data_IF_851953639697
#
_entry.id   IF_851953639697
#
_cell.length_a   1.000
_cell.length_b   1.000
_cell.length_c   1.000
_cell.angle_alpha   90.00
_cell.angle_beta   90.00
_cell.angle_gamma   90.00
#
_symmetry.space_group_name_H-M   'P 1'
#
loop_
_entity.id
_entity.type
_entity.pdbx_description
1 polymer ?
#
# COMPACT_ATOMS: atom_id res chain seq x y z
N UNK A 1 11.38 -16.48 12.89
CA UNK A 1 11.55 -15.47 11.52
C UNK A 1 12.07 -16.28 10.53
N UNK A 2 11.10 -16.69 9.48
CA UNK A 2 12.02 -17.30 7.81
C UNK A 2 12.47 -16.07 7.12
N UNK A 3 13.81 -16.03 6.49
CA UNK A 3 14.18 -15.15 5.75
C UNK A 3 13.88 -16.01 3.83
N UNK A 4 13.12 -15.02 3.57
CA UNK A 4 13.31 -15.34 2.07
C UNK A 4 13.93 -14.50 1.15
N UNK A 5 14.67 -15.35 0.47
CA UNK A 5 15.73 -14.35 -0.73
C UNK A 5 14.88 -14.76 -2.54
N UNK A 6 14.30 -13.84 -2.90
CA UNK A 6 14.24 -14.27 -4.65
C UNK A 6 15.23 -13.75 -5.29
N UNK A 7 14.93 -14.69 -6.93
CA UNK A 7 16.01 -14.42 -7.35
C UNK A 7 16.39 -12.83 -8.04
N UNK A 8 15.29 -11.76 -8.38
CA UNK A 8 15.72 -10.46 -8.18
C UNK A 8 16.17 -9.75 -7.60
N UNK A 9 16.30 -10.19 -5.94
CA UNK A 9 17.09 -9.78 -4.69
C UNK A 9 18.74 -9.08 -4.83
N UNK A 10 19.27 -10.58 -5.40
CA UNK A 10 21.09 -10.41 -6.11
C UNK A 10 21.07 -9.31 -6.47
N UNK A 11 20.02 -8.93 -7.75
CA UNK A 11 20.45 -8.00 -8.79
C UNK A 11 19.61 -6.56 -8.40
N UNK A 12 19.57 -6.61 -7.49
CA UNK A 12 18.72 -5.40 -6.70
C UNK A 12 17.51 -4.84 -7.88
N UNK A 13 16.54 -6.08 -8.33
CA UNK A 13 15.83 -5.90 -9.31
C UNK A 13 14.38 -6.46 -8.23
N UNK A 14 14.32 -6.10 -7.22
CA UNK A 14 13.39 -6.59 -5.84
C UNK A 14 11.85 -5.72 -6.60
N UNK A 15 10.92 -7.31 -6.45
CA UNK A 15 9.40 -6.94 -6.80
C UNK A 15 8.71 -7.80 -5.33
N UNK A 16 8.07 -6.85 -5.14
CA UNK A 16 7.15 -7.05 -4.22
C UNK A 16 6.11 -8.27 -4.10
N UNK A 17 5.21 -8.15 -5.76
CA UNK A 17 4.57 -9.46 -5.79
C UNK A 17 5.11 -11.02 -5.63
N UNK A 18 6.52 -10.82 -6.12
CA UNK A 18 7.12 -12.11 -6.33
C UNK A 18 7.64 -12.88 -5.07
N UNK A 19 8.65 -11.84 -4.05
CA UNK A 19 9.12 -12.15 -2.56
C UNK A 19 7.69 -12.75 -2.32
N UNK A 20 6.23 -11.77 -2.16
CA UNK A 20 5.40 -12.53 -1.70
C UNK A 20 4.56 -13.37 -1.93
N UNK A 21 4.65 -13.92 -3.26
CA UNK A 21 4.00 -15.20 -3.64
C UNK A 21 4.85 -16.04 -3.67
N UNK A 22 6.24 -16.17 -3.21
CA UNK A 22 7.10 -17.21 -2.85
C UNK A 22 6.90 -17.48 -1.56
N UNK A 23 7.08 -16.48 -0.70
CA UNK A 23 6.23 -16.28 0.55
C UNK A 23 5.25 -16.89 1.20
N UNK A 24 4.33 -17.15 0.23
CA UNK A 24 2.51 -17.66 0.28
C UNK A 24 2.90 -19.14 0.32
N UNK A 25 3.82 -19.52 -0.49
CA UNK A 25 4.04 -21.08 -1.07
C UNK A 25 4.69 -21.69 0.27
N UNK A 26 5.06 -20.95 1.52
CA UNK A 26 5.60 -21.28 2.98
C UNK A 26 4.32 -22.01 3.48
N UNK A 27 3.22 -21.02 3.46
CA UNK A 27 2.43 -21.16 4.30
C UNK A 27 1.68 -22.30 3.60
N UNK A 28 0.65 -23.27 5.11
CA UNK A 28 -0.48 -24.19 4.61
C UNK A 28 -1.69 -23.76 3.52
N UNK A 29 -1.77 -25.00 2.55
CA UNK A 29 -2.93 -24.33 1.69
C UNK A 29 -4.17 -23.69 2.49
N UNK A 30 -4.24 -24.12 3.43
CA UNK A 30 -5.88 -23.33 4.26
C UNK A 30 -4.94 -22.84 5.18
N UNK A 31 -3.67 -22.33 4.89
CA UNK A 31 -3.40 -20.92 6.52
C UNK A 31 -3.43 -19.92 5.53
N UNK A 32 -3.43 -19.16 7.26
CA UNK A 32 -4.23 -17.82 6.88
C UNK A 32 -2.79 -16.73 6.70
N UNK A 33 -2.85 -15.22 5.70
CA UNK A 33 -1.60 -15.02 5.28
C UNK A 33 -2.15 -13.17 5.74
N UNK A 34 -1.18 -12.01 6.37
CA UNK A 34 -0.83 -10.80 6.67
C UNK A 34 -0.14 -10.25 5.83
N UNK A 35 -0.06 -9.65 4.32
CA UNK A 35 0.38 -9.22 3.47
C UNK A 35 0.70 -7.66 4.27
N UNK A 36 2.18 -7.37 4.63
CA UNK A 36 2.50 -6.19 5.27
C UNK A 36 3.84 -5.56 4.49
N UNK A 37 3.77 -4.11 4.78
CA UNK A 37 5.03 -3.65 4.44
C UNK A 37 6.01 -3.42 5.56
N UNK A 38 7.06 -3.52 5.39
CA UNK A 38 8.00 -3.06 6.46
C UNK A 38 7.89 -1.64 7.66
N UNK A 39 7.45 -1.23 7.41
CA UNK A 39 7.37 0.49 7.36
C UNK A 39 5.79 0.60 7.85
N UNK A 40 5.01 -0.72 7.53
CA UNK A 40 3.58 -1.03 8.37
C UNK A 40 3.34 -1.86 9.28
N UNK A 41 4.03 -2.07 10.85
CA UNK A 41 3.84 -3.04 11.33
C UNK A 41 2.64 -3.61 12.12
N UNK A 42 2.16 -4.87 11.83
CA UNK A 42 0.94 -4.57 12.38
C UNK A 42 0.82 -5.41 13.78
N UNK A 43 0.05 -4.55 14.33
CA UNK A 43 -0.53 -4.60 15.76
C UNK A 43 -1.33 -6.17 15.75
N UNK A 44 -1.17 -5.98 17.46
CA UNK A 44 -2.00 -7.35 17.47
C UNK A 44 -3.78 -7.57 17.53
N UNK A 45 -4.03 -6.55 17.80
CA UNK A 45 -5.19 -5.61 17.41
C UNK A 45 -5.75 -6.19 15.76
N UNK A 46 -4.74 -5.47 14.72
CA UNK A 46 -4.57 -5.42 12.82
C UNK A 46 -4.95 -7.21 13.09
N UNK A 47 -3.66 -7.87 13.71
CA UNK A 47 -3.39 -9.34 13.52
C UNK A 47 -4.96 -10.13 13.76
N UNK A 48 -5.49 -9.75 14.95
CA UNK A 48 -6.69 -10.35 15.28
C UNK A 48 -7.75 -9.94 14.69
N UNK A 49 -8.12 -9.13 13.99
CA UNK A 49 -9.10 -8.69 12.95
C UNK A 49 -8.90 -9.12 11.16
N UNK A 50 -7.44 -9.09 10.97
CA UNK A 50 -7.38 -10.08 10.02
C UNK A 50 -7.79 -11.63 10.09
N UNK A 51 -7.45 -12.18 11.61
CA UNK A 51 -8.37 -13.32 11.65
C UNK A 51 -9.58 -13.41 11.61
N UNK A 52 -10.70 -12.88 11.98
CA UNK A 52 -11.77 -12.27 12.29
C UNK A 52 -12.57 -12.19 10.62
N UNK A 53 -11.65 -11.71 9.76
CA UNK A 53 -12.36 -10.92 8.48
C UNK A 53 -11.82 -11.49 7.36
N UNK A 54 -10.87 -12.61 7.63
CA UNK A 54 -10.63 -13.64 6.40
C UNK A 54 -10.95 -14.46 6.34
N UNK A 55 -11.86 -14.91 5.52
CA UNK A 55 -12.51 -16.06 5.88
C UNK A 55 -12.30 -16.57 4.49
N UNK A 56 -12.11 -18.21 4.80
CA UNK A 56 -11.47 -19.10 3.89
C UNK A 56 -12.72 -19.16 2.54
N UNK A 57 -12.56 -19.19 1.33
CA UNK A 57 -13.44 -19.60 0.40
C UNK A 57 -14.11 -18.68 0.22
N UNK A 58 -14.66 -17.61 0.93
CA UNK A 58 -15.67 -16.57 0.99
C UNK A 58 -15.46 -15.28 1.45
N UNK A 59 -14.12 -14.55 2.03
CA UNK A 59 -14.39 -13.51 2.69
C UNK A 59 -12.57 -12.96 2.44
N UNK A 60 -12.35 -12.02 2.01
CA UNK A 60 -11.12 -11.34 1.97
C UNK A 60 -10.96 -9.86 2.90
N UNK A 61 -9.72 -9.79 3.61
CA UNK A 61 -10.08 -8.51 4.15
C UNK A 61 -8.75 -7.85 3.82
N UNK A 62 -9.15 -6.73 3.15
CA UNK A 62 -8.12 -5.27 2.74
C UNK A 62 -8.21 -4.08 3.45
N UNK A 63 -7.57 -4.64 4.94
CA UNK A 63 -7.60 -3.15 5.62
C UNK A 63 -6.93 -1.90 4.93
N UNK A 64 -7.31 -0.58 5.75
CA UNK A 64 -7.03 0.81 4.99
C UNK A 64 -6.18 0.82 6.37
N UNK A 65 -4.64 1.03 6.05
CA UNK A 65 -4.35 1.85 7.10
C UNK A 65 -3.96 2.98 7.04
N UNK A 66 -3.46 3.51 8.35
CA UNK A 66 -2.93 5.37 8.52
C UNK A 66 -1.77 5.64 7.89
N UNK A 67 -1.73 6.51 7.58
CA UNK A 67 -0.16 6.84 7.16
C UNK A 67 0.17 8.10 7.63
N UNK A 68 1.03 8.35 8.62
CA UNK A 68 1.58 9.65 9.24
C UNK A 68 2.31 10.27 8.22
N UNK A 69 2.15 11.90 8.56
CA UNK A 69 2.50 12.73 7.59
C UNK A 69 3.97 13.22 8.55
N UNK A 70 4.54 13.83 8.07
CA UNK A 70 6.37 14.14 8.30
C UNK A 70 6.11 15.15 9.97
N UNK A 71 7.10 14.28 10.85
CA UNK A 71 6.87 14.33 12.27
C UNK A 71 5.69 14.43 13.20
N UNK A 72 4.96 14.06 12.67
CA UNK A 72 3.46 13.41 13.29
C UNK A 72 3.45 12.39 13.78
N UNK A 73 3.00 12.28 14.95
CA UNK A 73 2.38 10.42 16.42
C UNK A 73 0.86 10.82 16.01
N UNK A 74 0.72 9.26 16.23
CA UNK A 74 -0.85 9.15 16.74
C UNK A 74 -1.68 9.70 15.76
N UNK A 75 -2.92 8.88 16.10
CA UNK A 75 -3.85 9.02 15.10
C UNK A 75 -4.75 10.69 15.22
N UNK A 76 -5.60 11.01 14.40
CA UNK A 76 -6.16 12.56 14.38
C UNK A 76 -6.42 13.30 13.03
N UNK A 77 -7.02 14.13 13.04
CA UNK A 77 -7.60 15.10 12.08
C UNK A 77 -5.87 15.86 12.28
N UNK A 78 -4.98 15.86 11.25
CA UNK A 78 -3.89 16.86 11.46
C UNK A 78 -2.71 15.82 11.65
N UNK A 79 -2.60 14.75 11.79
CA UNK A 79 -1.63 13.72 12.01
C UNK A 79 -1.24 12.51 10.70
N UNK A 80 -2.09 12.76 9.68
CA UNK A 80 -1.82 11.82 8.98
C UNK A 80 -3.04 11.66 7.86
N UNK A 81 -3.16 10.40 7.23
CA UNK A 81 -4.06 10.13 6.27
C UNK A 81 -4.80 8.57 6.30
N UNK A 82 -5.90 8.43 6.18
CA UNK A 82 -6.24 6.89 5.52
C UNK A 82 -5.93 6.58 4.09
N UNK A 83 -5.18 5.72 3.73
CA UNK A 83 -5.11 5.05 2.74
C UNK A 83 -6.04 4.66 1.49
N UNK A 84 -7.20 5.17 1.41
CA UNK A 84 -8.63 4.80 0.93
C UNK A 84 -8.11 3.83 -0.25
N UNK A 85 -6.84 4.28 -1.14
CA UNK A 85 -7.13 3.25 -2.67
C UNK A 85 -5.84 2.65 -2.48
N UNK A 86 -5.38 2.51 -1.06
CA UNK A 86 -4.03 1.24 -1.13
C UNK A 86 -4.35 0.31 -1.07
N UNK A 87 -3.89 -0.51 -1.89
CA UNK A 87 -4.09 -2.29 -1.68
C UNK A 87 -3.31 -3.29 -0.98
N UNK A 88 -2.30 -2.85 -1.22
CA UNK A 88 -0.87 -3.20 -0.55
C UNK A 88 -0.98 -3.81 0.65
N UNK A 89 -1.66 -4.56 1.63
CA UNK A 89 -2.04 -4.56 3.07
C UNK A 89 -3.42 -5.81 2.40
N UNK A 90 -2.90 -6.63 2.65
CA UNK A 90 -4.68 -7.75 2.43
C UNK A 90 -4.18 -9.04 3.16
N UNK A 91 -5.43 -9.50 3.79
CA UNK A 91 -5.27 -10.58 4.59
C UNK A 91 -6.17 -11.70 4.44
N UNK A 92 -5.87 -12.43 3.76
CA UNK A 92 -6.09 -13.75 3.18
C UNK A 92 -6.29 -15.29 3.51
N UNK A 93 -6.46 -16.15 2.87
CA UNK A 93 -5.96 -17.47 2.87
C UNK A 93 -5.14 -17.97 1.85
N UNK A 94 -4.21 -18.73 1.99
CA UNK A 94 -3.23 -19.04 0.69
C UNK A 94 -3.89 -19.78 -0.39
N UNK A 95 -5.41 -20.77 -0.04
CA UNK A 95 -5.90 -20.93 -1.19
C UNK A 95 -6.61 -19.99 -1.80
N UNK A 96 -7.43 -19.27 -0.99
CA UNK A 96 -7.92 -18.11 -2.10
C UNK A 96 -7.03 -17.37 -2.75
N UNK A 97 -5.76 -16.94 -2.56
CA UNK A 97 -5.03 -16.27 -3.28
C UNK A 97 -4.74 -16.68 -4.29
N UNK A 98 -4.46 -18.21 -4.14
CA UNK A 98 -3.96 -18.90 -5.69
C UNK A 98 -5.08 -19.31 -6.32
N UNK A 99 -6.55 -19.48 -5.85
CA UNK A 99 -7.81 -19.38 -6.91
C UNK A 99 -7.79 -18.39 -7.96
N UNK A 100 -7.59 -16.75 -7.49
CA UNK A 100 -7.76 -15.67 -7.81
C UNK A 100 -6.25 -15.51 -9.25
N UNK A 101 -5.50 -16.92 -9.22
CA UNK A 101 -3.99 -16.57 -9.61
C UNK A 101 -2.72 -15.94 -8.70
N UNK A 102 -2.96 -15.81 -7.77
CA UNK A 102 -1.71 -15.82 -6.91
C UNK A 102 -0.42 -14.84 -7.42
N UNK A 103 -0.79 -14.00 -8.52
CA UNK A 103 0.22 -12.95 -9.14
C UNK A 103 1.34 -14.37 -9.98
N UNK A 104 0.55 -15.21 -10.92
CA UNK A 104 1.50 -15.83 -11.44
C UNK A 104 1.98 -15.05 -12.62
N UNK A 105 2.98 -15.04 -12.92
CA UNK A 105 3.74 -14.28 -13.80
C UNK A 105 4.06 -12.92 -13.53
N UNK A 106 4.22 -12.51 -12.22
CA UNK A 106 4.85 -11.27 -11.57
C UNK A 106 5.86 -10.71 -12.32
N UNK A 107 6.84 -11.64 -12.52
CA UNK A 107 8.42 -11.10 -13.04
C UNK A 107 7.71 -10.51 -14.75
N UNK A 108 6.94 -10.86 -15.11
CA UNK A 108 6.46 -10.06 -16.61
C UNK A 108 5.80 -8.97 -16.24
N UNK A 109 4.41 -9.07 -15.52
CA UNK A 109 3.44 -8.60 -14.99
C UNK A 109 3.89 -7.21 -14.28
N UNK A 110 4.22 -7.54 -13.57
CA UNK A 110 4.71 -6.57 -12.15
C UNK A 110 6.16 -6.09 -12.30
N UNK A 111 6.88 -5.21 -13.26
CA UNK A 111 8.15 -5.40 -13.44
C UNK A 111 8.12 -3.55 -13.51
N UNK A 112 9.18 -2.89 -12.28
CA UNK A 112 9.00 -1.67 -12.06
C UNK A 112 7.89 -1.10 -10.58
N UNK A 113 7.72 -0.46 -10.25
CA UNK A 113 6.51 0.42 -8.90
C UNK A 113 5.27 0.08 -9.45
N UNK A 114 4.21 -0.67 -8.67
CA UNK A 114 3.38 -0.90 -8.05
C UNK A 114 2.07 -1.84 -9.27
N UNK A 115 1.09 -1.38 -9.18
CA UNK A 115 -0.27 -2.19 -9.41
C UNK A 115 -0.15 -3.87 -9.29
N UNK A 116 0.47 -4.19 -8.72
CA UNK A 116 0.01 -5.64 -8.15
C UNK A 116 -0.83 -6.25 -6.81
N UNK A 117 -1.19 -4.83 -6.34
CA UNK A 117 -1.90 -4.56 -5.10
C UNK A 117 -3.46 -4.71 -5.89
N UNK A 118 -3.33 -3.56 -6.62
CA UNK A 118 -4.77 -3.24 -7.39
C UNK A 118 -4.94 -4.22 -8.22
N UNK A 119 -4.01 -4.97 -9.07
CA UNK A 119 -4.57 -6.49 -9.48
C UNK A 119 -4.92 -7.40 -8.63
N UNK A 120 -4.28 -7.78 -7.66
CA UNK A 120 -4.80 -9.06 -6.31
C UNK A 120 -6.55 -8.17 -6.25
N UNK A 121 -6.26 -7.03 -5.85
CA UNK A 121 -7.57 -6.45 -5.23
C UNK A 121 -8.85 -6.69 -6.33
N UNK A 122 -8.58 -6.45 -7.57
CA UNK A 122 -9.27 -6.57 -9.19
C UNK A 122 -9.63 -7.79 -8.92
N UNK A 123 -8.95 -9.00 -8.73
CA UNK A 123 -9.00 -10.34 -9.21
C UNK A 123 -9.88 -10.85 -8.07
N UNK A 124 -10.12 -10.00 -6.87
CA UNK A 124 -11.09 -10.12 -5.73
C UNK A 124 -12.54 -9.84 -5.54
N UNK A 125 -12.33 -8.28 -6.56
CA UNK A 125 -13.51 -7.58 -6.56
C UNK A 125 -14.72 -8.38 -7.51
N UNK A 126 -13.56 -8.72 -8.58
CA UNK A 126 -15.05 -9.22 -9.77
C UNK A 126 -15.26 -10.68 -9.95
N UNK A 127 -14.42 -11.39 -8.54
CA UNK A 127 -14.74 -12.68 -8.43
C UNK A 127 -16.52 -12.95 -8.28
N UNK A 128 -17.02 -13.64 -8.75
CA UNK A 128 -18.27 -14.19 -8.06
C UNK A 128 -17.91 -15.03 -6.42
N UNK A 129 -17.20 -15.64 -6.31
CA UNK A 129 -16.78 -16.11 -5.28
C UNK A 129 -16.48 -15.70 -4.19
N UNK A 130 -15.60 -14.70 -4.40
CA UNK A 130 -15.26 -13.87 -2.74
C UNK A 130 -15.96 -12.41 -2.16
N UNK A 131 -16.31 -12.51 -1.55
CA UNK A 131 -16.85 -10.94 -0.89
C UNK A 131 -15.22 -9.72 -0.28
N UNK A 132 -15.42 -8.99 -0.62
CA UNK A 132 -14.02 -8.25 -0.15
C UNK A 132 -14.52 -7.14 0.68
N UNK A 133 -14.25 -7.35 2.01
CA UNK A 133 -14.32 -6.50 2.92
C UNK A 133 -13.03 -5.51 3.36
N UNK A 134 -13.66 -4.71 3.65
CA UNK A 134 -12.65 -3.32 3.88
C UNK A 134 -13.16 -2.35 5.07
N UNK A 135 -12.07 -2.05 6.03
CA UNK A 135 -11.83 -1.20 6.92
C UNK A 135 -11.09 -0.57 7.58
N UNK A 136 -10.94 0.52 7.90
CA UNK A 136 -10.08 1.24 8.97
C UNK A 136 -9.17 0.50 9.71
N UNK A 137 -8.01 0.52 9.80
CA UNK A 137 -7.33 -0.19 10.55
C UNK A 137 -6.12 0.64 11.46
N UNK A 138 -6.84 0.99 12.15
CA UNK A 138 -6.10 1.71 13.27
C UNK A 138 -4.99 1.46 14.17
N UNK A 139 -4.59 -0.74 14.05
CA UNK A 139 -3.66 -1.03 13.65
C UNK A 139 -2.27 -1.19 13.23
N UNK A 140 -2.61 -0.15 12.08
CA UNK A 140 -1.86 -0.68 10.59
C UNK A 140 -1.33 1.28 10.62
N UNK A 141 -0.26 1.19 11.20
CA UNK A 141 0.24 2.46 11.03
C UNK A 141 1.20 2.83 10.16
N UNK A 142 1.38 2.95 8.89
CA UNK A 142 2.64 3.79 8.26
C UNK A 142 3.44 4.94 9.06
N UNK A 143 5.06 4.70 9.23
CA UNK A 143 5.20 5.98 10.12
C UNK A 143 6.05 6.69 9.27
N UNK A 144 6.26 8.10 9.32
CA UNK A 144 6.63 8.20 8.15
C UNK A 144 8.17 8.42 8.12
N UNK A 145 9.20 8.47 6.86
CA UNK A 145 10.17 8.29 6.84
C UNK A 145 10.47 8.93 5.42
N UNK A 146 12.08 9.63 5.60
CA UNK A 146 12.19 10.38 4.27
C UNK A 146 12.10 8.74 2.84
N UNK A 147 11.89 9.51 1.91
CA UNK A 147 12.37 8.61 0.61
C UNK A 147 12.95 9.61 -0.27
N UNK A 148 14.09 8.82 -0.75
CA UNK A 148 14.59 9.00 -2.16
C UNK A 148 13.95 9.15 -3.37
N UNK A 149 13.39 9.99 -3.78
CA UNK A 149 12.99 9.76 -5.35
C UNK A 149 14.00 10.01 -6.55
N UNK A 150 14.82 8.89 -7.27
CA UNK A 150 15.54 8.97 -8.14
C UNK A 150 15.35 9.47 -9.69
N UNK A 151 15.67 10.46 -9.94
CA UNK A 151 15.11 11.46 -11.17
C UNK A 151 15.00 10.95 -12.55
N UNK A 152 15.93 10.00 -12.42
CA UNK A 152 16.60 8.74 -13.89
C UNK A 152 15.50 7.60 -13.78
N UNK A 153 14.74 7.34 -12.24
CA UNK A 153 13.06 6.52 -12.43
C UNK A 153 12.31 6.65 -13.59
N UNK A 154 11.32 6.14 -14.28
CA UNK A 154 10.47 5.98 -14.68
C UNK A 154 9.12 6.08 -13.63
N UNK A 155 9.40 6.10 -12.38
CA UNK A 155 8.83 6.29 -11.19
C UNK A 155 8.87 7.31 -10.53
N UNK A 156 9.74 8.30 -11.00
CA UNK A 156 9.63 9.27 -10.58
C UNK A 156 8.67 10.30 -10.07
N UNK A 157 7.63 10.75 -10.69
CA UNK A 157 6.50 11.38 -11.01
C UNK A 157 6.06 10.82 -9.85
N UNK A 158 5.84 9.30 -9.49
CA UNK A 158 4.60 8.85 -8.83
C UNK A 158 5.08 8.81 -7.24
N UNK A 159 6.76 8.28 -7.07
CA UNK A 159 7.39 8.78 -5.89
C UNK A 159 7.14 10.25 -5.03
N UNK A 160 7.54 11.23 -6.21
CA UNK A 160 7.31 12.76 -5.63
C UNK A 160 5.80 13.07 -5.45
N UNK A 161 4.72 12.26 -6.17
CA UNK A 161 3.22 12.79 -5.81
C UNK A 161 3.39 11.85 -3.83
N UNK A 162 3.55 11.28 -3.97
CA UNK A 162 3.30 10.28 -2.62
C UNK A 162 4.09 10.81 -1.74
N UNK A 163 4.92 11.26 -2.01
CA UNK A 163 6.17 12.16 -1.04
C UNK A 163 5.43 13.37 -0.59
N UNK A 164 4.84 14.23 -1.29
CA UNK A 164 4.15 15.37 -0.81
C UNK A 164 2.88 15.08 -0.09
N UNK A 165 2.03 14.21 -0.63
CA UNK A 165 0.69 13.57 0.23
C UNK A 165 1.14 13.45 1.42
N UNK A 166 2.40 12.89 1.79
CA UNK A 166 3.03 12.56 2.98
C UNK A 166 3.42 13.32 4.06
N UNK A 167 3.14 14.53 3.64
CA UNK A 167 3.88 16.08 4.47
C UNK A 167 2.95 16.79 5.25
N UNK A 168 1.88 16.89 4.58
CA UNK A 168 0.27 17.48 5.47
C UNK A 168 -0.71 17.46 4.63
N UNK A 169 -2.04 17.71 4.85
CA UNK A 169 -2.83 18.03 4.79
C UNK A 169 -2.88 19.33 3.27
N UNK A 170 -3.93 19.28 2.33
CA UNK A 170 -3.50 20.30 1.43
C UNK A 170 -4.05 21.79 2.03
N UNK A 171 -4.80 21.68 2.87
CA UNK A 171 -4.59 23.39 3.86
C UNK A 171 -2.93 23.90 4.55
N UNK A 172 -3.29 22.58 5.32
CA UNK A 172 -1.22 22.93 5.38
C UNK A 172 -0.19 23.11 4.74
N UNK A 173 -0.26 22.52 3.59
CA UNK A 173 0.70 22.53 2.38
C UNK A 173 0.62 24.23 1.91
N UNK A 174 -0.62 24.66 1.86
CA UNK A 174 -1.26 26.05 1.02
C UNK A 174 -0.68 27.27 1.91
N UNK A 175 -1.11 26.72 3.07
CA UNK A 175 -0.24 27.73 4.07
C UNK A 175 1.36 27.76 4.36
N UNK A 176 2.12 26.83 3.98
CA UNK A 176 3.93 26.44 3.82
C UNK A 176 4.06 27.04 2.64
N UNK A 177 3.31 27.41 1.94
CA UNK A 177 3.22 27.91 0.29
C UNK A 177 3.47 29.54 0.08
N UNK A 178 1.98 29.94 0.75
CA UNK A 178 1.73 31.16 1.56
C UNK A 178 2.67 31.60 1.72
N UNK A 179 3.65 31.25 3.46
CA UNK A 179 4.33 31.83 4.17
C UNK A 179 5.83 31.55 3.11
N UNK A 180 6.41 31.10 2.34
CA UNK A 180 7.01 31.44 1.37
C UNK A 180 7.09 31.52 -0.22
N UNK A 181 6.17 32.93 0.49
CA UNK A 181 5.81 33.77 -0.65
C UNK A 181 5.41 33.89 -1.86
N UNK A 182 4.82 32.13 -2.31
CA UNK A 182 4.28 32.33 -3.55
C UNK A 182 2.98 32.56 -3.47
N UNK A 183 2.71 33.75 -4.39
CA UNK A 183 1.36 33.84 -5.14
C UNK A 183 0.61 32.38 -6.04
N UNK A 184 0.09 31.94 -5.02
CA UNK A 184 -1.00 31.00 -5.07
C UNK A 184 -2.14 31.23 -6.20
N UNK A 185 -3.21 32.67 -5.56
CA UNK A 185 -4.23 32.72 -6.68
C UNK A 185 -3.37 33.23 -8.34
N UNK A 186 -2.11 33.39 -8.16
CA UNK A 186 -1.90 33.67 -9.70
C UNK A 186 -1.31 32.63 -10.29
N UNK A 187 -1.10 31.41 -9.34
CA UNK A 187 0.12 30.23 -9.80
C UNK A 187 -1.50 29.27 -10.23
N UNK A 188 -2.85 29.52 -9.69
CA UNK A 188 -3.71 28.83 -9.97
C UNK A 188 -5.00 29.27 -11.00
N UNK A 189 -5.05 30.71 -11.23
CA UNK A 189 -5.44 31.39 -12.05
C UNK A 189 -5.34 31.12 -13.30
N UNK A 190 -3.61 31.38 -13.89
CA UNK A 190 -3.60 31.28 -15.16
C UNK A 190 -2.79 29.99 -15.29
N UNK A 191 -2.74 29.39 -14.57
CA UNK A 191 -2.69 27.21 -14.79
C UNK A 191 -3.87 27.13 -15.71
N UNK A 192 -3.44 26.93 -17.06
CA UNK A 192 -4.36 26.68 -18.54
C UNK A 192 -4.60 24.99 -18.42
N UNK A 193 -3.66 24.44 -17.48
CA UNK A 193 -3.84 22.59 -17.54
C UNK A 193 -4.90 22.17 -16.35
N UNK A 194 -5.71 21.04 -16.59
CA UNK A 194 -6.39 20.21 -15.66
C UNK A 194 -6.03 19.92 -15.06
N UNK A 195 -6.37 19.26 -13.76
CA UNK A 195 -5.82 18.49 -12.38
C UNK A 195 -5.86 17.11 -13.35
#
# INVERSE_FOLDING_TARGET
>A
VTLLAVGGDAAGAFSRSVALREAARLVPVTGRMLFSDVDVPPSATAVANCRRNAVLGRQVYFPVFYSLWAGRTGLGVGSGAWRLYSYGLACLHRWDFEEVGGWAGAERNFRGWGKEDVALYWAFKTSDTYSVFRALEPGLRHTWHERTCERRSPHYRDCRRSRYENYGSGAYLGRVLEDAGMDLEHVFKHRAAPL
#
